data_IF_720147748258
#
_entry.id   IF_720147748258
#
_cell.length_a   1.000
_cell.length_b   1.000
_cell.length_c   1.000
_cell.angle_alpha   90.00
_cell.angle_beta   90.00
_cell.angle_gamma   90.00
#
_symmetry.space_group_name_H-M   'P 1'
#
loop_
_entity.id
_entity.type
_entity.pdbx_description
1 polymer ?
#
# COMPACT_ATOMS: atom_id res chain seq x y z
N UNK A 1 -9.14 -8.98 16.69
CA UNK A 1 -8.88 -7.64 16.36
C UNK A 1 -8.22 -6.87 16.91
N UNK A 2 -7.58 -6.10 16.36
CA UNK A 2 -6.38 -5.06 16.82
C UNK A 2 -7.12 -3.76 17.81
N UNK A 3 -6.77 -3.44 18.48
CA UNK A 3 -6.96 -2.30 19.82
C UNK A 3 -6.04 -1.15 19.14
N UNK A 4 -6.55 -0.25 18.50
CA UNK A 4 -5.72 0.80 17.97
C UNK A 4 -5.96 1.44 19.57
N UNK A 5 -4.68 1.89 19.37
CA UNK A 5 -4.20 2.87 20.80
C UNK A 5 -5.05 4.25 20.51
N UNK A 6 -5.82 4.75 21.53
CA UNK A 6 -6.22 6.15 21.56
C UNK A 6 -5.37 7.35 20.91
N UNK A 7 -4.20 7.41 21.23
CA UNK A 7 -3.25 7.85 20.92
C UNK A 7 -2.40 8.46 19.56
N UNK A 8 -2.73 7.15 18.59
CA UNK A 8 -2.08 7.20 17.73
C UNK A 8 -2.88 7.58 16.19
N UNK A 9 -2.98 8.90 15.84
CA UNK A 9 -3.42 9.32 15.18
C UNK A 9 -3.64 8.43 13.67
N UNK A 10 -4.79 8.65 12.75
CA UNK A 10 -5.36 8.50 11.85
C UNK A 10 -4.62 8.78 10.64
N UNK A 11 -3.94 10.07 10.61
CA UNK A 11 -3.06 10.33 9.71
C UNK A 11 -1.75 9.49 9.48
N UNK A 12 -1.12 9.50 10.53
CA UNK A 12 -0.05 8.65 10.75
C UNK A 12 -0.18 7.20 10.56
N UNK A 13 -0.91 6.74 11.03
CA UNK A 13 -1.47 5.51 10.80
C UNK A 13 -1.65 5.20 9.04
N UNK A 14 -2.30 6.19 8.48
CA UNK A 14 -2.26 6.01 7.26
C UNK A 14 -1.26 6.51 6.13
N UNK A 15 -0.42 7.02 6.78
CA UNK A 15 1.10 7.46 6.41
C UNK A 15 1.87 5.94 6.19
N UNK A 16 1.98 5.48 7.48
CA UNK A 16 2.27 4.17 7.60
C UNK A 16 2.43 3.26 6.64
N UNK A 17 0.93 2.94 6.87
CA UNK A 17 0.50 1.99 5.39
C UNK A 17 0.67 2.17 3.93
N UNK A 18 0.66 3.70 4.07
CA UNK A 18 0.89 3.77 2.53
C UNK A 18 2.27 3.43 1.91
N UNK A 19 3.60 3.51 3.16
CA UNK A 19 4.82 3.63 2.87
C UNK A 19 4.91 1.96 2.52
N UNK A 20 4.03 1.00 3.37
CA UNK A 20 3.98 -0.17 4.07
C UNK A 20 3.60 -0.40 2.29
N UNK A 21 2.13 -0.11 1.75
CA UNK A 21 2.22 -1.29 0.25
C UNK A 21 2.93 -0.35 -0.58
N UNK A 22 4.05 1.19 -0.59
CA UNK A 22 4.95 1.15 -1.16
C UNK A 22 5.61 -0.12 -1.32
N UNK A 23 6.36 0.06 -0.43
CA UNK A 23 7.60 -1.20 -0.08
C UNK A 23 7.31 -2.83 -0.95
N UNK A 24 5.70 -2.62 -0.49
CA UNK A 24 5.22 -4.36 -1.19
C UNK A 24 5.02 -4.32 -2.50
N UNK A 25 4.75 -2.78 -2.85
CA UNK A 25 4.69 -2.97 -4.44
C UNK A 25 5.76 -3.07 -4.85
N UNK A 26 7.05 -2.58 -4.70
CA UNK A 26 8.44 -2.82 -5.33
C UNK A 26 8.58 -4.07 -5.30
N UNK A 27 8.84 -4.92 -3.94
CA UNK A 27 9.03 -6.19 -3.78
C UNK A 27 8.52 -6.78 -4.33
N UNK A 28 6.83 -6.86 -4.25
CA UNK A 28 6.31 -7.89 -5.34
C UNK A 28 7.01 -7.92 -6.98
N UNK A 29 7.34 -6.47 -7.38
CA UNK A 29 7.87 -6.26 -8.92
C UNK A 29 9.23 -7.12 -8.72
N UNK A 30 9.84 -6.67 -7.98
CA UNK A 30 11.07 -7.39 -8.04
C UNK A 30 11.06 -9.04 -8.25
N UNK A 31 10.30 -9.38 -7.68
CA UNK A 31 9.89 -10.65 -7.32
C UNK A 31 9.37 -11.67 -8.25
N UNK A 32 8.60 -10.38 -9.07
CA UNK A 32 7.89 -10.92 -10.63
C UNK A 32 9.05 -11.24 -11.41
N UNK A 33 10.15 -10.31 -11.27
CA UNK A 33 10.96 -10.28 -12.62
C UNK A 33 12.39 -11.54 -12.12
N UNK A 34 12.14 -12.22 -10.46
CA UNK A 34 12.61 -13.42 -11.02
C UNK A 34 11.96 -14.53 -10.85
N UNK A 35 10.74 -14.45 -11.44
CA UNK A 35 9.65 -16.11 -11.56
C UNK A 35 9.43 -15.97 -13.49
N UNK A 36 8.70 -16.77 -13.88
CA UNK A 36 8.38 -17.44 -15.21
C UNK A 36 6.84 -18.18 -15.29
N UNK A 37 6.29 -17.51 -16.11
CA UNK A 37 5.16 -18.26 -16.94
C UNK A 37 4.45 -17.37 -15.92
N UNK A 38 2.82 -18.56 -15.70
CA UNK A 38 1.91 -18.06 -14.69
C UNK A 38 2.26 -17.31 -13.37
N UNK A 39 3.24 -17.58 -12.72
CA UNK A 39 3.91 -17.56 -11.90
C UNK A 39 3.85 -16.11 -11.51
N UNK A 40 4.38 -15.47 -12.84
CA UNK A 40 4.92 -14.41 -13.06
C UNK A 40 3.63 -13.21 -13.53
N UNK A 41 2.78 -13.84 -13.74
CA UNK A 41 1.40 -13.22 -13.91
C UNK A 41 0.92 -13.08 -12.65
N UNK A 42 0.86 -13.95 -11.62
CA UNK A 42 0.03 -14.18 -10.84
C UNK A 42 0.92 -12.61 -9.40
N UNK A 43 1.97 -12.87 -9.44
CA UNK A 43 3.01 -11.87 -9.34
C UNK A 43 2.50 -10.58 -9.16
N UNK A 44 2.43 -10.06 -10.91
CA UNK A 44 2.05 -9.03 -11.09
C UNK A 44 0.70 -8.14 -11.29
N UNK A 45 -0.24 -9.06 -10.73
CA UNK A 45 -1.43 -9.18 -10.99
C UNK A 45 -1.29 -8.84 -8.89
N UNK A 46 -1.02 -9.29 -8.22
CA UNK A 46 -0.53 -8.92 -6.91
C UNK A 46 -0.52 -7.82 -6.82
N UNK A 47 0.56 -7.35 -7.58
CA UNK A 47 1.10 -6.04 -7.71
C UNK A 47 0.07 -5.30 -8.15
N UNK A 48 -0.41 -5.48 -8.89
CA UNK A 48 -1.80 -4.39 -9.01
C UNK A 48 -2.63 -3.86 -8.28
N UNK A 49 -2.82 -4.91 -7.30
CA UNK A 49 -3.80 -5.19 -6.43
C UNK A 49 -3.13 -4.09 -4.78
N UNK A 50 -2.06 -4.41 -5.02
CA UNK A 50 -1.34 -3.45 -3.69
C UNK A 50 -1.81 -2.05 -4.08
N UNK A 51 -1.16 -1.50 -5.81
CA UNK A 51 -0.80 -0.62 -6.11
C UNK A 51 -2.65 0.42 -6.04
N UNK A 52 -3.67 -0.39 -6.32
CA UNK A 52 -4.58 -0.04 -5.86
C UNK A 52 -5.02 0.37 -4.55
N UNK A 53 -4.97 -1.02 -3.35
CA UNK A 53 -4.73 -0.15 -2.39
C UNK A 53 -3.79 0.94 -1.75
N UNK A 54 -2.53 0.86 -1.97
CA UNK A 54 -2.18 2.11 -2.00
C UNK A 54 -2.47 3.92 -2.66
N UNK A 55 -3.14 3.53 -3.83
CA UNK A 55 -3.87 4.95 -4.52
C UNK A 55 -4.93 5.14 -3.45
N UNK A 56 -5.77 3.64 -2.61
CA UNK A 56 -6.94 4.15 -1.90
C UNK A 56 -6.17 5.00 -0.10
N UNK A 57 -5.16 4.29 -0.08
CA UNK A 57 -4.65 4.65 1.72
C UNK A 57 -4.33 6.28 1.08
N UNK A 58 -3.98 6.80 -0.38
CA UNK A 58 -3.36 7.78 -0.14
C UNK A 58 -4.58 8.81 -0.26
N UNK A 59 -5.32 8.37 -0.66
CA UNK A 59 -6.89 9.04 -1.09
C UNK A 59 -7.56 9.43 0.44
N UNK A 60 -7.37 8.50 1.50
CA UNK A 60 -8.18 8.38 2.49
C UNK A 60 -7.01 9.32 3.59
N UNK A 61 -5.68 9.84 2.60
CA UNK A 61 -5.14 10.27 3.82
C UNK A 61 -5.23 11.85 3.25
N UNK A 62 -5.24 12.31 2.01
CA UNK A 62 -5.72 13.75 1.62
C UNK A 62 -6.73 14.29 2.34
N UNK A 63 -8.04 13.04 2.29
CA UNK A 63 -8.66 13.60 2.96
C UNK A 63 -8.78 14.16 4.33
N UNK A 64 -7.58 13.30 5.28
CA UNK A 64 -7.56 13.18 6.86
C UNK A 64 -6.40 14.68 6.34
N UNK A 65 -5.65 14.69 6.19
CA UNK A 65 -4.54 15.87 5.87
C UNK A 65 -4.57 16.35 4.77
N UNK A 66 -5.36 17.58 4.44
CA UNK A 66 -5.72 17.98 2.93
C UNK A 66 -4.38 19.11 3.23
N UNK A 67 -2.73 18.60 2.57
CA UNK A 67 -2.05 18.95 2.77
C UNK A 67 -1.96 20.34 1.56
N UNK A 68 -2.30 20.59 0.74
CA UNK A 68 -2.20 21.42 0.36
C UNK A 68 -3.17 21.94 -0.13
N UNK A 69 -3.88 22.32 0.32
CA UNK A 69 -5.18 22.51 -0.23
C UNK A 69 -4.71 23.43 -1.49
#
# INVERSE_FOLDING_TARGET
MFLIAPDIDSESLLAHACESMASASVMASDFAGELQGPQRHKMLALQQIIMLGELAVNRALDIVDPQNA
#
